data_IF_970704491010
#
_entry.id   IF_970704491010
#
_cell.length_a   1.000
_cell.length_b   1.000
_cell.length_c   1.000
_cell.angle_alpha   90.00
_cell.angle_beta   90.00
_cell.angle_gamma   90.00
#
_symmetry.space_group_name_H-M   'P 1'
#
loop_
_entity.id
_entity.type
_entity.pdbx_description
1 polymer ?
#
# COMPACT_ATOMS: atom_id res chain seq x y z
N UNK A 1 8.45 9.61 1.27
CA UNK A 1 10.19 8.48 1.03
C UNK A 1 11.01 9.00 0.46
N UNK A 2 11.79 9.68 0.75
CA UNK A 2 13.06 10.88 0.34
C UNK A 2 14.55 10.23 0.09
N UNK A 3 14.42 8.69 0.64
CA UNK A 3 15.56 7.95 0.39
C UNK A 3 15.40 7.64 -1.04
N UNK A 4 17.01 7.10 -1.26
CA UNK A 4 17.40 6.53 -2.46
C UNK A 4 16.55 4.64 -3.17
N UNK A 5 16.18 4.82 -4.04
CA UNK A 5 15.32 3.57 -4.89
C UNK A 5 16.31 2.51 -4.30
N UNK A 6 17.74 2.37 -4.12
CA UNK A 6 18.12 1.07 -3.44
C UNK A 6 18.21 0.53 -2.33
N UNK A 7 17.81 1.52 -1.44
CA UNK A 7 17.99 1.29 -0.23
C UNK A 7 16.41 0.73 0.44
N UNK A 8 15.62 0.58 -0.32
CA UNK A 8 13.93 0.59 0.05
C UNK A 8 13.58 -0.90 0.12
N UNK A 9 13.89 -2.15 0.78
CA UNK A 9 13.61 -3.31 0.56
C UNK A 9 13.37 -3.89 2.40
N UNK A 10 12.29 -2.82 2.82
CA UNK A 10 11.57 -2.83 3.74
C UNK A 10 10.14 -2.42 3.73
N UNK A 11 9.09 -3.22 3.98
CA UNK A 11 7.46 -2.59 3.85
C UNK A 11 7.44 -1.48 5.14
N UNK A 12 6.10 -0.52 4.43
CA UNK A 12 5.69 0.64 5.56
C UNK A 12 4.19 0.01 6.03
N UNK A 13 3.83 -0.14 7.46
CA UNK A 13 2.35 -0.75 7.65
C UNK A 13 1.61 0.59 8.37
N UNK A 14 0.77 0.80 7.75
CA UNK A 14 -0.27 2.32 8.26
C UNK A 14 -0.79 1.46 8.91
N UNK A 15 -1.39 1.57 10.62
CA UNK A 15 -3.10 0.83 10.83
C UNK A 15 -3.51 1.96 10.98
N UNK A 16 -4.89 2.16 10.44
CA UNK A 16 -5.46 3.32 10.07
C UNK A 16 -6.39 2.99 11.67
N UNK A 17 -7.26 4.60 12.07
CA UNK A 17 -7.98 4.32 13.65
C UNK A 17 -9.50 3.90 13.21
N UNK A 18 -10.15 3.58 11.80
CA UNK A 18 -11.38 3.63 11.58
C UNK A 18 -11.43 2.84 9.97
N UNK A 19 -11.34 1.58 9.69
CA UNK A 19 -11.63 1.11 8.13
C UNK A 19 -12.75 2.13 7.36
N UNK A 20 -12.03 2.33 6.37
CA UNK A 20 -12.94 3.60 5.75
C UNK A 20 -12.00 3.81 4.27
N UNK A 21 -13.12 3.60 3.16
CA UNK A 21 -12.67 3.80 1.90
C UNK A 21 -12.07 4.81 1.51
N UNK A 22 -12.71 6.32 2.17
CA UNK A 22 -11.82 7.64 2.47
C UNK A 22 -11.27 7.71 2.72
N UNK A 23 -10.99 7.45 4.50
CA UNK A 23 -10.34 7.68 5.21
C UNK A 23 -8.53 6.35 5.29
N UNK A 24 -9.22 5.98 3.97
CA UNK A 24 -7.39 5.10 3.70
C UNK A 24 -7.09 5.54 2.25
N UNK A 25 -7.63 6.72 2.20
CA UNK A 25 -6.76 7.17 0.68
C UNK A 25 -5.52 7.96 1.19
N UNK A 26 -4.42 7.73 0.27
CA UNK A 26 -3.13 8.32 0.39
C UNK A 26 -3.07 9.26 -0.86
N UNK A 27 -1.45 10.06 -0.65
CA UNK A 27 -1.27 10.83 -1.45
C UNK A 27 0.16 10.03 -1.74
N UNK A 28 0.91 10.29 -3.03
CA UNK A 28 2.74 10.46 -3.15
C UNK A 28 3.16 11.43 -3.22
N UNK A 29 2.66 12.74 -2.77
CA UNK A 29 3.65 13.99 -2.49
C UNK A 29 4.86 13.63 -2.01
N UNK A 30 6.29 14.20 -2.60
CA UNK A 30 7.70 14.23 -1.89
C UNK A 30 7.44 12.78 -2.18
N UNK A 31 7.62 11.58 -2.76
CA UNK A 31 8.14 10.64 -3.29
C UNK A 31 8.70 10.55 -4.66
N UNK A 32 10.14 9.81 -4.61
CA UNK A 32 11.14 9.94 -5.96
C UNK A 32 11.02 8.91 -6.53
N UNK A 33 10.27 7.58 -6.36
CA UNK A 33 10.31 6.90 -7.12
C UNK A 33 8.72 5.65 -6.89
N UNK A 34 8.53 5.24 -7.97
CA UNK A 34 7.30 4.30 -7.54
C UNK A 34 7.03 3.60 -6.76
N UNK A 35 5.82 3.28 -6.51
CA UNK A 35 5.46 2.13 -4.84
C UNK A 35 4.43 0.69 -5.56
N UNK A 36 4.24 -0.21 -5.12
CA UNK A 36 2.91 -1.21 -4.47
C UNK A 36 2.79 -0.81 -3.31
N UNK A 37 1.13 -0.75 -3.15
CA UNK A 37 0.74 -0.30 -2.24
C UNK A 37 -0.70 -1.68 -2.19
N UNK A 38 -0.75 -2.16 -0.88
CA UNK A 38 -1.73 -3.01 -0.50
C UNK A 38 -2.43 -2.19 0.53
N UNK A 39 -3.74 -2.31 0.33
CA UNK A 39 -5.30 -2.68 1.25
C UNK A 39 -5.50 -3.55 1.70
N UNK A 40 -5.20 -3.45 3.11
CA UNK A 40 -6.23 -4.27 4.28
C UNK A 40 -7.42 -4.13 5.11
N UNK A 41 -7.99 -4.94 4.84
CA UNK A 41 -9.49 -4.73 5.64
C UNK A 41 -8.91 -5.18 7.24
N UNK A 42 -9.20 -4.97 8.68
CA UNK A 42 -9.15 -5.15 9.82
C UNK A 42 -8.84 -6.65 9.58
N UNK A 43 -9.80 -7.24 9.68
CA UNK A 43 -9.14 -9.11 9.33
C UNK A 43 -7.60 -9.60 8.49
N UNK A 44 -6.83 -8.23 8.32
CA UNK A 44 -5.39 -8.05 7.48
C UNK A 44 -5.94 -9.39 6.01
N UNK A 45 -6.98 -9.10 5.67
CA UNK A 45 -7.78 -9.42 4.22
C UNK A 45 -6.92 -8.76 3.45
N UNK A 46 -6.87 -9.35 2.09
CA UNK A 46 -6.47 -7.78 0.41
C UNK A 46 -7.69 -7.54 0.43
N UNK A 47 -7.88 -6.51 -0.09
CA UNK A 47 -9.25 -5.84 -0.18
C UNK A 47 -8.91 -4.54 -1.52
N UNK A 48 -7.56 -4.03 -2.02
CA UNK A 48 -7.13 -3.32 -3.35
C UNK A 48 -6.13 -3.86 -3.59
N UNK A 49 -5.20 -4.05 -4.86
CA UNK A 49 -3.81 -3.60 -5.14
C UNK A 49 -3.43 -2.60 -5.67
N UNK A 50 -2.11 -2.16 -5.66
CA UNK A 50 -1.96 -1.05 -6.43
C UNK A 50 -0.26 -1.10 -7.09
N UNK A 51 -0.54 -1.81 -8.24
CA UNK A 51 1.11 -1.79 -8.44
C UNK A 51 0.72 -0.38 -9.10
N UNK A 52 2.40 0.11 -8.67
CA UNK A 52 3.57 1.43 -9.18
C UNK A 52 2.76 2.15 -9.49
N UNK A 53 2.76 2.67 -8.21
CA UNK A 53 1.87 3.95 -7.99
C UNK A 53 2.74 5.01 -7.70
N UNK A 54 2.31 5.93 -8.76
CA UNK A 54 3.05 6.98 -9.27
C UNK A 54 3.89 8.05 -8.43
N UNK A 55 4.85 8.62 -8.27
CA UNK A 55 5.59 9.65 -7.42
C UNK A 55 4.09 11.13 -8.02
N UNK A 56 4.24 11.77 -6.66
CA UNK A 56 3.53 12.92 -6.84
C UNK A 56 1.85 13.15 -7.00
N UNK A 57 1.34 11.80 -7.09
CA UNK A 57 0.13 11.59 -7.16
C UNK A 57 -0.73 12.06 -6.17
N UNK A 58 -2.00 13.09 -6.32
CA UNK A 58 -2.71 13.52 -5.48
C UNK A 58 -3.51 12.34 -4.05
N UNK A 59 -4.25 11.88 -5.20
CA UNK A 59 -5.44 10.35 -4.26
C UNK A 59 -5.17 9.38 -4.98
N UNK A 60 -4.87 8.27 -3.71
CA UNK A 60 -5.29 7.30 -4.41
C UNK A 60 -6.19 6.66 -3.12
N UNK A 61 -7.69 6.12 -3.43
CA UNK A 61 -8.58 5.94 -2.80
C UNK A 61 -8.87 3.72 -3.20
N UNK A 62 -8.62 3.37 -2.44
CA UNK A 62 -8.64 1.97 -2.32
C UNK A 62 -10.62 1.58 -2.72
N UNK A 63 -10.36 0.29 -4.07
CA UNK A 63 -11.62 0.10 -3.90
C UNK A 63 -12.75 -0.48 -3.17
N UNK A 64 -12.35 -0.48 -1.83
CA UNK A 64 -12.95 -0.92 -0.55
C UNK A 64 -12.63 -0.44 0.51
N UNK A 65 -13.31 -0.58 1.42
CA UNK A 65 -12.46 -0.06 2.87
C UNK A 65 -11.24 -1.14 3.76
N UNK A 66 -10.67 -0.20 3.74
CA UNK A 66 -9.33 -0.53 4.26
C UNK A 66 -9.07 -0.18 5.89
N UNK A 67 -8.45 -0.77 6.69
CA UNK A 67 -8.56 -0.87 8.08
C UNK A 67 -6.10 -0.85 8.07
N UNK A 68 -5.92 -0.91 7.31
CA UNK A 68 -3.90 -1.38 7.12
C UNK A 68 -4.05 -0.77 5.41
N UNK A 69 -2.95 0.09 5.45
CA UNK A 69 -1.71 0.46 4.14
C UNK A 69 -0.89 -0.30 4.17
N UNK A 70 -0.37 -0.92 3.14
CA UNK A 70 1.23 -1.70 2.83
C UNK A 70 1.83 -0.88 1.66
N UNK A 71 2.65 0.10 1.98
CA UNK A 71 3.25 0.55 0.78
C UNK A 71 4.95 -0.35 1.28
N UNK A 72 5.37 -0.88 -0.19
CA UNK A 72 6.59 -1.82 -0.62
C UNK A 72 7.27 -1.12 -1.81
N UNK A 73 8.52 -1.43 -2.32
CA UNK A 73 9.29 -1.51 -3.52
C UNK A 73 8.22 -1.95 -4.13
N UNK A 74 8.32 -0.88 -5.56
CA UNK A 74 7.51 -1.18 -6.77
C UNK A 74 8.17 -2.84 -6.78
N UNK A 75 7.22 -3.89 -7.88
CA UNK A 75 7.34 -4.97 -8.22
C UNK A 75 6.97 -6.04 -6.85
N UNK A 76 7.04 -5.84 -5.17
CA UNK A 76 7.02 -6.63 -4.42
C UNK A 76 5.49 -7.21 -4.43
N UNK A 77 4.25 -6.74 -4.99
CA UNK A 77 2.98 -7.31 -5.23
C UNK A 77 3.01 -8.55 -6.10
N UNK A 78 3.88 -8.42 -7.47
CA UNK A 78 4.33 -9.46 -8.49
C UNK A 78 5.16 -10.53 -8.07
N UNK A 79 6.37 -9.91 -7.10
CA UNK A 79 7.08 -10.72 -6.29
C UNK A 79 6.86 -11.66 -5.51
N UNK A 80 5.71 -11.33 -4.62
CA UNK A 80 4.96 -12.14 -3.40
C UNK A 80 3.59 -12.95 -4.25
N UNK A 81 3.27 -12.46 -5.67
CA UNK A 81 2.29 -13.07 -6.22
C UNK A 81 0.91 -12.73 -5.46
N UNK A 82 0.83 -11.64 -4.79
CA UNK A 82 -0.39 -11.08 -3.81
C UNK A 82 -1.48 -10.98 -4.57
N UNK A 83 -2.68 -11.40 -3.96
CA UNK A 83 -3.82 -11.59 -4.96
C UNK A 83 -5.62 -10.34 -3.80
N UNK A 84 -6.17 -10.51 -4.51
CA UNK A 84 -7.23 -9.56 -3.74
C UNK A 84 -8.22 -10.59 -2.73
N UNK A 85 -8.06 -10.80 -2.09
CA UNK A 85 -9.16 -11.41 -0.80
C UNK A 85 -7.52 -12.64 -0.11
N UNK A 86 -6.79 -12.38 -0.26
CA UNK A 86 -5.51 -13.16 0.50
C UNK A 86 -5.45 -12.19 1.76
N UNK A 87 -5.34 -13.41 2.98
CA UNK A 87 -4.61 -13.14 4.07
C UNK A 87 -3.40 -12.99 4.06
N UNK A 88 -3.00 -11.75 4.99
CA UNK A 88 -1.26 -11.02 5.02
C UNK A 88 -1.21 -11.36 6.49
N UNK A 89 -0.55 -11.96 6.86
CA UNK A 89 0.32 -12.14 8.22
C UNK A 89 2.10 -11.13 8.35
N UNK A 90 2.02 -10.36 8.98
CA UNK A 90 3.20 -9.39 9.27
C UNK A 90 3.31 -9.23 10.83
N UNK A 91 4.74 -9.61 11.42
CA UNK A 91 5.41 -9.49 13.08
C UNK A 91 6.14 -8.49 13.21
#
# INVERSE_FOLDING_TARGET
MLERKENFDYALVFLLPNESRYGASIHSLFMRFPIDVVFLDNGKKIVDLVKGFKPWSLNLTPKKPAGFIVEMREGSIKKFRLENGEKISFS
#
